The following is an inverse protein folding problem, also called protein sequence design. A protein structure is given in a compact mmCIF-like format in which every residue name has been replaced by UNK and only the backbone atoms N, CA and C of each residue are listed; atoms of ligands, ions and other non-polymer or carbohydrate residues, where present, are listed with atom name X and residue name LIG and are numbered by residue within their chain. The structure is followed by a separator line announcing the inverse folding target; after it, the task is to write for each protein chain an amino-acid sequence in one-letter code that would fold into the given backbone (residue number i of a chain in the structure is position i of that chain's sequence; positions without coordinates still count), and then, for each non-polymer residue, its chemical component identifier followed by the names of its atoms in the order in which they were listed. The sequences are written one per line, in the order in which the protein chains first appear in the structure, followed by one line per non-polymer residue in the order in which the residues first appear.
data_IF_508869376312
#
_entry.id   IF_508869376312
#
_cell.length_a   1.000
_cell.length_b   1.000
_cell.length_c   1.000
_cell.angle_alpha   90.00
_cell.angle_beta   90.00
_cell.angle_gamma   90.00
#
_symmetry.space_group_name_H-M   'P 1'
#
loop_
_entity.id
_entity.type
_entity.pdbx_description
1 polymer ?
#
# COMPACT_ATOMS: atom_id res chain seq x y z
N UNK A 1 48.44 23.48 54.41
CA UNK A 1 48.05 24.35 53.68
C UNK A 1 48.52 23.40 52.42
N UNK A 2 47.56 22.52 52.15
CA UNK A 2 47.68 22.03 50.89
C UNK A 2 46.57 22.15 49.92
N UNK A 3 46.57 22.81 48.80
CA UNK A 3 45.64 23.14 47.49
C UNK A 3 45.49 22.10 46.61
N UNK A 4 44.84 20.99 46.53
CA UNK A 4 44.29 20.23 45.52
C UNK A 4 43.50 21.06 44.15
N UNK A 5 44.01 20.77 43.13
CA UNK A 5 42.96 21.33 42.05
C UNK A 5 42.22 20.45 41.90
N UNK A 6 40.80 21.08 41.38
CA UNK A 6 39.99 20.48 41.01
C UNK A 6 39.92 20.36 39.53
N UNK A 7 39.42 19.26 38.95
CA UNK A 7 39.97 18.49 37.83
C UNK A 7 38.33 18.91 36.88
N UNK A 8 38.33 20.09 36.46
CA UNK A 8 36.89 20.47 35.74
C UNK A 8 36.96 19.63 34.42
N UNK A 9 36.03 18.72 34.28
CA UNK A 9 35.50 18.10 33.30
C UNK A 9 34.41 18.46 32.73
N UNK A 10 35.29 18.91 31.18
CA UNK A 10 34.11 19.45 30.53
C UNK A 10 33.50 18.21 29.68
N UNK A 11 32.45 17.83 29.98
CA UNK A 11 31.49 17.46 29.29
C UNK A 11 31.04 18.03 27.89
N UNK A 12 31.82 17.71 26.77
CA UNK A 12 31.09 18.05 25.65
C UNK A 12 29.92 16.85 25.42
N UNK A 13 28.74 17.46 25.31
CA UNK A 13 27.57 16.83 25.19
C UNK A 13 27.78 16.45 23.43
N UNK A 14 28.19 15.59 22.88
CA UNK A 14 27.81 15.42 21.40
C UNK A 14 26.80 15.06 21.33
N UNK A 15 25.81 16.19 20.95
CA UNK A 15 24.47 15.79 20.28
C UNK A 15 24.37 14.68 19.27
N UNK A 16 24.17 13.39 19.93
CA UNK A 16 23.49 12.95 18.31
C UNK A 16 22.27 13.30 17.93
N UNK A 17 22.77 13.74 16.98
CA UNK A 17 21.45 14.53 16.36
C UNK A 17 21.30 12.96 15.50
N UNK A 18 19.80 12.09 16.11
CA UNK A 18 19.32 11.29 15.21
C UNK A 18 19.04 11.42 13.48
N UNK A 19 19.53 11.05 13.31
CA UNK A 19 19.72 11.54 11.32
C UNK A 19 18.63 11.47 10.89
N UNK A 20 17.31 12.78 10.49
CA UNK A 20 15.96 12.70 10.05
C UNK A 20 16.01 11.46 9.18
N UNK A 21 14.66 10.67 9.56
CA UNK A 21 14.47 9.12 8.59
C UNK A 21 14.44 10.13 7.22
N UNK A 22 14.37 9.11 6.74
CA UNK A 22 13.61 9.10 4.72
C UNK A 22 12.21 8.76 5.24
N UNK A 23 11.26 9.65 6.03
CA UNK A 23 10.09 9.15 5.86
C UNK A 23 9.26 10.15 4.78
N UNK A 24 8.97 9.13 4.17
CA UNK A 24 7.91 10.53 2.81
C UNK A 24 6.64 11.31 3.99
N UNK A 25 5.95 11.89 3.88
CA UNK A 25 4.99 12.82 4.50
C UNK A 25 3.92 13.46 3.40
N UNK A 26 2.66 13.43 3.54
CA UNK A 26 2.04 14.31 2.58
C UNK A 26 0.99 14.56 3.80
N UNK A 27 0.65 15.56 4.28
CA UNK A 27 -0.51 16.36 5.21
C UNK A 27 -1.67 16.88 3.83
N UNK A 28 -1.29 17.14 3.16
CA UNK A 28 -2.06 17.53 1.39
C UNK A 28 -0.74 17.86 0.75
N UNK A 29 -1.60 18.03 -0.33
CA UNK A 29 -0.74 17.33 -1.76
C UNK A 29 -1.18 18.91 -2.55
N UNK A 30 -0.70 20.00 -1.52
CA UNK A 30 -0.57 21.19 -2.49
C UNK A 30 0.38 21.58 -2.67
N UNK A 31 0.57 21.56 -3.85
CA UNK A 31 2.63 22.17 -4.38
C UNK A 31 3.94 21.19 -4.03
N UNK A 32 3.68 19.96 -3.57
CA UNK A 32 4.71 18.79 -3.62
C UNK A 32 5.31 18.29 -4.64
N UNK A 33 6.62 19.02 -5.16
CA UNK A 33 6.82 18.58 -6.43
C UNK A 33 7.81 17.38 -6.03
N UNK A 34 7.02 16.41 -5.45
CA UNK A 34 7.76 14.80 -4.93
C UNK A 34 7.03 13.54 -5.34
N UNK A 35 6.07 14.17 -6.19
CA UNK A 35 5.60 12.58 -6.78
C UNK A 35 5.43 12.44 -8.26
N UNK A 36 5.53 11.30 -9.19
CA UNK A 36 5.46 10.90 -10.44
C UNK A 36 4.32 10.79 -10.62
N UNK A 37 3.26 11.67 -11.33
CA UNK A 37 2.12 11.16 -11.56
C UNK A 37 1.66 10.41 -12.97
N UNK A 38 1.22 10.01 -13.29
CA UNK A 38 0.41 9.63 -14.09
C UNK A 38 -0.48 9.54 -14.79
N UNK A 39 -1.53 9.04 -15.95
CA UNK A 39 -2.45 8.87 -16.27
C UNK A 39 -3.41 9.92 -15.91
N UNK A 40 -4.56 9.70 -15.29
CA UNK A 40 -5.57 11.00 -14.23
C UNK A 40 -5.17 11.29 -13.30
N UNK A 41 -3.94 10.74 -12.46
CA UNK A 41 -3.91 11.33 -11.31
C UNK A 41 -3.20 12.84 -11.51
N UNK A 42 -3.84 13.59 -10.06
CA UNK A 42 -3.57 14.88 -9.72
C UNK A 42 -3.77 15.47 -8.63
N UNK A 43 -3.37 16.32 -7.88
CA UNK A 43 -3.92 17.12 -6.68
C UNK A 43 -5.22 17.24 -6.79
N UNK A 44 -6.65 17.16 -6.19
CA UNK A 44 -7.43 17.74 -5.98
C UNK A 44 -8.40 18.17 -4.84
N UNK A 45 -9.25 19.01 -4.69
CA UNK A 45 -10.09 19.43 -3.81
C UNK A 45 -11.34 18.35 -4.06
N UNK A 46 -11.71 17.64 -2.20
CA UNK A 46 -12.73 17.34 -2.29
C UNK A 46 -13.78 17.52 -2.40
N UNK A 47 -13.81 19.04 -1.59
CA UNK A 47 -15.00 20.09 -1.69
C UNK A 47 -14.14 21.60 -1.97
N UNK A 48 -15.13 22.65 -2.81
CA UNK A 48 -14.17 23.68 -3.07
C UNK A 48 -13.74 24.72 -1.80
N UNK A 49 -14.42 23.85 -0.65
CA UNK A 49 -14.46 25.10 0.59
C UNK A 49 -12.99 24.13 1.61
N UNK A 50 -12.22 22.70 1.25
CA UNK A 50 -11.43 22.08 2.05
C UNK A 50 -10.37 22.88 1.91
N UNK A 51 -9.75 23.21 2.96
CA UNK A 51 -8.44 23.88 3.24
C UNK A 51 -6.73 22.66 2.58
N UNK A 52 -7.32 21.47 2.70
CA UNK A 52 -6.32 20.30 2.65
C UNK A 52 -6.80 19.98 0.97
N UNK A 53 -4.98 19.87 0.14
CA UNK A 53 -5.96 19.33 -1.66
C UNK A 53 -5.50 17.43 -1.11
N UNK A 54 -6.24 16.32 -1.63
CA UNK A 54 -6.18 15.39 -2.17
C UNK A 54 -5.03 15.13 -3.36
N UNK A 55 -4.79 13.99 -3.02
CA UNK A 55 -3.90 12.89 -4.67
C UNK A 55 -5.23 11.95 -4.89
N UNK A 56 -5.79 12.61 -6.17
CA UNK A 56 -6.85 12.03 -6.76
C UNK A 56 -6.08 11.32 -7.70
N UNK A 57 -5.82 9.64 -7.58
CA UNK A 57 -5.57 8.71 -8.44
C UNK A 57 -6.14 8.69 -9.72
N UNK A 58 -7.70 8.55 -9.40
CA UNK A 58 -8.94 8.58 -10.48
C UNK A 58 -9.66 8.99 -10.07
N UNK A 59 -10.47 9.89 -11.47
CA UNK A 59 -11.19 11.01 -10.68
C UNK A 59 -13.05 9.83 -11.22
N UNK A 60 -13.81 10.45 -10.56
CA UNK A 60 -15.07 9.66 -11.21
C UNK A 60 -15.58 9.82 -12.79
N UNK A 61 -14.93 9.56 -13.37
CA UNK A 61 -14.84 9.44 -14.62
C UNK A 61 -14.63 8.09 -15.38
N UNK A 62 -15.81 7.74 -16.05
CA UNK A 62 -15.57 6.19 -16.98
C UNK A 62 -14.33 6.26 -17.85
N UNK A 63 -13.54 5.25 -17.00
CA UNK A 63 -12.77 4.41 -18.48
C UNK A 63 -11.55 5.57 -17.77
N UNK A 64 -10.99 5.90 -16.32
CA UNK A 64 -10.22 6.54 -16.09
C UNK A 64 -9.08 5.58 -15.38
N UNK A 65 -7.60 5.76 -15.00
CA UNK A 65 -6.68 5.17 -14.69
C UNK A 65 -5.36 6.35 -14.51
N UNK A 66 -5.02 6.47 -13.35
CA UNK A 66 -3.96 6.78 -12.67
C UNK A 66 -3.10 6.16 -12.01
N UNK A 67 -1.26 6.73 -11.87
CA UNK A 67 -0.60 6.00 -10.93
C UNK A 67 -0.12 7.66 -10.23
N UNK A 68 0.39 7.29 -9.08
CA UNK A 68 1.02 8.49 -8.01
C UNK A 68 1.87 7.96 -7.21
N UNK A 69 3.27 7.87 -7.78
CA UNK A 69 5.01 7.17 -6.55
C UNK A 69 5.75 8.27 -6.48
N UNK A 70 5.96 8.17 -4.98
CA UNK A 70 6.79 9.03 -4.60
C UNK A 70 8.37 9.18 -5.12
N UNK A 71 8.51 9.84 -6.05
CA UNK A 71 9.81 10.20 -6.95
C UNK A 71 11.11 9.62 -6.34
N UNK A 72 11.37 9.52 -4.84
CA UNK A 72 12.90 8.57 -3.94
C UNK A 72 12.67 7.59 -3.71
N UNK A 73 13.10 6.50 -3.70
CA UNK A 73 12.66 4.78 -2.96
C UNK A 73 13.18 5.08 -1.90
N UNK A 74 11.98 4.25 -1.29
CA UNK A 74 12.27 3.92 0.06
C UNK A 74 12.44 2.62 0.29
N UNK A 75 12.89 2.50 1.46
CA UNK A 75 13.73 0.90 2.15
C UNK A 75 12.52 0.15 2.58
N UNK A 76 12.68 -0.61 1.94
CA UNK A 76 11.34 -1.68 2.48
C UNK A 76 11.59 -3.09 2.54
N UNK A 77 13.02 -3.36 2.24
CA UNK A 77 13.43 -4.62 2.70
C UNK A 77 13.92 -4.92 4.50
N UNK A 78 13.57 -3.67 5.03
CA UNK A 78 14.18 -3.62 7.01
C UNK A 78 12.79 -3.48 7.34
N UNK A 79 11.93 -3.75 6.52
CA UNK A 79 10.13 -3.15 7.46
C UNK A 79 10.31 -1.88 7.36
N UNK A 80 8.70 -1.69 7.66
CA UNK A 80 8.14 -0.41 7.25
C UNK A 80 6.56 -0.47 8.44
N UNK A 81 6.15 0.96 8.09
CA UNK A 81 4.87 1.35 8.64
C UNK A 81 4.41 2.55 7.44
N UNK A 82 3.69 2.16 7.14
CA UNK A 82 2.88 3.05 5.76
C UNK A 82 1.42 3.00 6.75
N UNK A 83 0.83 4.47 6.68
CA UNK A 83 0.33 5.06 7.51
C UNK A 83 -0.55 5.83 6.21
N UNK A 84 -1.74 5.82 5.59
CA UNK A 84 -2.94 6.66 5.00
C UNK A 84 -4.31 6.96 4.94
N UNK A 85 -5.08 7.98 4.39
CA UNK A 85 -6.06 7.94 4.52
C UNK A 85 -6.76 7.96 2.79
N UNK A 86 -7.82 7.37 2.88
CA UNK A 86 -8.98 7.00 1.40
C UNK A 86 -9.92 7.81 1.38
N UNK A 87 -10.55 8.09 0.67
CA UNK A 87 -11.94 7.98 0.17
C UNK A 87 -12.07 7.91 -1.15
N UNK A 88 -13.02 6.87 -1.34
CA UNK A 88 -13.51 6.41 -2.75
C UNK A 88 -15.00 7.09 -2.48
N UNK A 89 -15.35 7.69 -3.73
CA UNK A 89 -16.72 8.65 -3.82
C UNK A 89 -17.68 8.68 -5.10
N UNK A 90 -18.54 8.04 -5.40
CA UNK A 90 -19.44 8.51 -6.91
C UNK A 90 -19.84 8.97 -6.63
N UNK A 91 -20.08 10.17 -8.07
CA UNK A 91 -20.95 11.09 -8.27
C UNK A 91 -21.89 10.81 -9.16
N UNK A 92 -22.86 11.35 -8.45
CA UNK A 92 -24.33 10.96 -8.79
C UNK A 92 -24.71 9.46 -8.66
N UNK A 93 -26.45 9.36 -8.40
CA UNK A 93 -26.76 8.16 -8.95
C UNK A 93 -26.77 7.55 -10.07
N UNK A 94 -25.66 6.49 -9.77
CA UNK A 94 -24.99 5.51 -10.37
C UNK A 94 -26.42 4.16 -10.87
N UNK A 95 -27.03 4.31 -12.09
CA UNK A 95 -28.32 3.42 -12.33
C UNK A 95 -27.97 2.63 -12.86
N UNK A 96 -27.15 1.60 -12.54
CA UNK A 96 -27.60 -0.03 -12.98
C UNK A 96 -26.91 -1.17 -11.91
N UNK A 97 -27.41 -1.69 -11.15
CA UNK A 97 -27.39 -2.71 -10.25
C UNK A 97 -27.25 -4.28 -10.65
N UNK A 98 -26.40 -5.34 -10.60
CA UNK A 98 -26.94 -6.47 -10.96
C UNK A 98 -27.49 -7.18 -10.08
N UNK A 99 -27.03 -7.06 -8.53
CA UNK A 99 -27.74 -8.09 -7.44
C UNK A 99 -28.01 -7.10 -6.15
N UNK A 100 -29.03 -7.32 -5.73
CA UNK A 100 -29.98 -6.21 -4.67
C UNK A 100 -28.99 -6.92 -3.15
N UNK A 101 -29.12 -5.73 -2.45
CA UNK A 101 -28.82 -5.64 -1.12
C UNK A 101 -31.02 -5.28 -0.70
N UNK A 102 -31.39 -5.54 0.61
CA UNK A 102 -32.84 -5.43 1.12
C UNK A 102 -32.78 -4.07 1.52
N UNK A 103 -32.19 -3.14 1.10
CA UNK A 103 -32.05 -1.90 1.53
C UNK A 103 -32.96 -0.90 0.65
N UNK A 104 -32.02 -0.53 -0.63
CA UNK A 104 -32.43 -0.13 -1.92
C UNK A 104 -30.88 1.09 -1.92
N UNK A 105 -30.84 1.90 -3.18
CA UNK A 105 -30.19 2.81 -3.68
C UNK A 105 -28.74 1.88 -3.84
N UNK A 106 -28.43 1.34 -4.92
CA UNK A 106 -27.00 0.91 -4.80
C UNK A 106 -26.18 1.65 -6.45
N UNK A 107 -25.80 2.69 -6.02
CA UNK A 107 -24.40 3.61 -6.41
C UNK A 107 -23.17 3.61 -6.24
N UNK A 108 -22.87 2.04 -6.21
CA UNK A 108 -21.57 1.70 -5.50
C UNK A 108 -21.02 2.37 -7.21
N UNK A 109 -19.51 2.73 -6.96
CA UNK A 109 -19.00 3.02 -7.87
C UNK A 109 -17.67 2.26 -8.03
N UNK A 110 -16.78 2.30 -9.08
CA UNK A 110 -15.52 1.27 -9.51
C UNK A 110 -14.56 1.73 -10.15
N UNK A 111 -13.59 0.72 -10.14
CA UNK A 111 -13.21 -0.80 -9.87
C UNK A 111 -12.56 -0.55 -8.34
N UNK A 112 -11.41 0.28 -8.05
CA UNK A 112 -11.13 0.59 -6.79
C UNK A 112 -9.68 1.03 -6.83
N UNK A 113 -8.85 1.34 -6.06
CA UNK A 113 -7.53 1.75 -5.89
C UNK A 113 -6.80 0.33 -4.91
N UNK A 114 -5.21 0.72 -5.33
CA UNK A 114 -4.43 0.32 -4.41
C UNK A 114 -2.89 1.09 -3.92
N UNK A 115 -2.33 0.67 -3.10
CA UNK A 115 -1.13 1.03 -2.13
C UNK A 115 -0.38 -0.19 -2.68
N UNK A 116 0.96 0.52 -3.63
CA UNK A 116 1.80 0.04 -4.52
C UNK A 116 3.25 -0.17 -3.68
N UNK A 117 3.62 -1.15 -3.95
CA UNK A 117 5.40 -1.10 -3.90
C UNK A 117 5.88 -1.94 -4.93
N UNK A 118 6.75 -0.90 -6.00
CA UNK A 118 7.34 -1.69 -7.11
C UNK A 118 9.00 -0.91 -7.33
N UNK A 119 9.52 -1.48 -8.28
CA UNK A 119 10.40 -1.41 -8.63
C UNK A 119 10.81 -1.74 -10.26
N UNK A 120 10.07 -1.74 -11.07
CA UNK A 120 9.73 -1.66 -12.35
C UNK A 120 10.13 -0.57 -13.11
N UNK A 121 9.22 0.74 -12.75
CA UNK A 121 9.27 1.86 -13.42
C UNK A 121 8.92 3.15 -12.37
N UNK A 122 9.19 4.18 -12.63
CA UNK A 122 8.96 5.29 -11.67
C UNK A 122 7.81 5.94 -12.11
N UNK A 123 7.03 6.04 -13.60
CA UNK A 123 6.13 6.07 -13.91
C UNK A 123 5.14 4.86 -14.67
N UNK A 124 5.12 4.18 -13.57
CA UNK A 124 4.63 2.92 -14.03
C UNK A 124 3.32 2.90 -13.84
N UNK A 125 2.10 2.43 -14.77
CA UNK A 125 0.73 2.62 -15.17
C UNK A 125 0.43 1.39 -15.47
N UNK A 126 -0.28 0.76 -15.02
CA UNK A 126 -1.32 -0.78 -15.21
C UNK A 126 -2.61 -0.47 -16.30
N UNK A 127 -3.39 -1.40 -16.21
CA UNK A 127 -4.41 -1.51 -16.82
C UNK A 127 -5.57 -0.50 -16.21
N UNK A 128 -6.69 -0.15 -16.83
CA UNK A 128 -7.51 0.67 -16.45
C UNK A 128 -9.15 -0.46 -16.35
N UNK A 129 -9.78 -0.18 -15.50
CA UNK A 129 -11.24 -0.94 -14.97
C UNK A 129 -10.72 -1.61 -13.81
N UNK A 130 -11.47 -3.01 -14.28
CA UNK A 130 -11.21 -4.37 -13.05
C UNK A 130 -9.17 -4.53 -12.79
N UNK A 131 -8.47 -3.26 -13.45
CA UNK A 131 -7.01 -3.68 -13.34
C UNK A 131 -6.39 -2.90 -12.29
N UNK A 132 -7.30 -1.96 -12.13
CA UNK A 132 -7.39 -0.72 -10.59
C UNK A 132 -5.70 -0.42 -10.98
N UNK A 133 -5.41 -0.04 -12.45
CA UNK A 133 -4.39 0.74 -12.66
C UNK A 133 -2.82 0.24 -12.12
N UNK A 134 -2.51 -0.82 -11.77
CA UNK A 134 -2.29 -1.99 -11.22
C UNK A 134 -1.43 -3.17 -12.35
N UNK A 135 -2.57 -3.85 -12.87
CA UNK A 135 -2.74 -4.85 -13.50
C UNK A 135 -1.59 -4.62 -14.97
N UNK A 136 -1.19 -5.56 -15.06
CA UNK A 136 0.02 -5.81 -16.36
C UNK A 136 1.60 -5.17 -15.37
N UNK A 137 1.57 -4.31 -14.65
CA UNK A 137 2.79 -3.63 -14.39
C UNK A 137 3.64 -4.99 -13.52
N UNK A 138 4.70 -5.06 -13.71
CA UNK A 138 5.95 -6.21 -13.00
C UNK A 138 6.71 -5.47 -11.89
N UNK A 139 7.60 -6.50 -11.04
CA UNK A 139 7.70 -6.00 -9.90
C UNK A 139 7.39 -5.22 -8.87
N UNK A 140 6.53 -5.89 -8.60
CA UNK A 140 5.59 -4.90 -7.81
C UNK A 140 4.80 -6.15 -6.26
N UNK A 141 4.53 -5.42 -5.45
CA UNK A 141 3.15 -6.04 -4.39
C UNK A 141 2.46 -4.87 -4.06
N UNK A 142 0.81 -5.50 -4.50
CA UNK A 142 0.12 -4.78 -4.39
C UNK A 142 -0.81 -4.94 -2.79
N UNK A 143 -1.44 -4.08 -2.15
CA UNK A 143 -2.52 -4.03 -1.33
C UNK A 143 -3.35 -3.01 -2.23
N UNK A 144 -4.42 -4.05 -3.01
CA UNK A 144 -6.01 -3.81 -2.91
C UNK A 144 -6.53 -3.30 -2.34
N UNK A 145 -7.68 -2.69 -1.94
CA UNK A 145 -8.74 -2.05 -2.00
C UNK A 145 -9.99 -2.00 -2.99
N UNK A 146 -10.54 -2.80 -3.16
CA UNK A 146 -11.56 -3.23 -4.35
C UNK A 146 -13.22 -2.77 -3.61
N UNK A 147 -13.72 -2.61 -4.79
CA UNK A 147 -15.36 -1.93 -4.26
C UNK A 147 -16.15 -2.43 -5.61
N UNK A 148 -14.99 -3.05 -6.21
CA UNK A 148 -16.32 -3.79 -7.24
C UNK A 148 -16.45 -5.54 -7.30
N UNK A 149 -17.37 -6.35 -8.07
CA UNK A 149 -17.25 -7.51 -7.89
C UNK A 149 -16.91 -7.81 -9.13
N UNK A 150 -16.38 -8.44 -9.92
CA UNK A 150 -15.48 -9.12 -10.59
C UNK A 150 -15.60 -10.67 -10.51
N UNK A 151 -16.90 -11.43 -11.20
CA UNK A 151 -16.62 -12.72 -11.30
C UNK A 151 -15.84 -13.76 -11.56
N UNK A 152 -15.04 -12.75 -13.03
CA UNK A 152 -13.94 -13.55 -13.57
C UNK A 152 -13.07 -13.40 -12.85
N UNK A 153 -12.89 -12.36 -12.19
CA UNK A 153 -11.49 -12.45 -11.15
C UNK A 153 -11.85 -12.87 -10.21
N UNK A 154 -12.88 -13.44 -9.76
CA UNK A 154 -12.80 -14.41 -8.12
C UNK A 154 -13.03 -13.69 -7.22
N UNK A 155 -13.48 -12.26 -7.59
CA UNK A 155 -13.51 -11.35 -6.10
C UNK A 155 -14.22 -11.92 -5.44
N UNK A 156 -14.44 -11.70 -3.98
CA UNK A 156 -15.67 -11.25 -2.77
C UNK A 156 -16.70 -10.40 -3.69
N UNK A 157 -17.46 -10.62 -3.24
CA UNK A 157 -18.82 -9.80 -4.07
C UNK A 157 -18.81 -8.63 -3.06
N UNK A 158 -18.77 -8.44 -1.92
CA UNK A 158 -18.48 -7.41 -0.91
C UNK A 158 -17.43 -6.51 -1.36
N UNK A 159 -17.37 -5.20 -1.04
CA UNK A 159 -15.79 -4.86 -0.87
C UNK A 159 -15.20 -5.62 -0.15
N UNK A 160 -13.82 -5.42 -0.66
CA UNK A 160 -12.62 -6.46 0.11
C UNK A 160 -10.83 -5.61 0.09
N UNK A 161 -9.84 -6.19 0.55
CA UNK A 161 -8.80 -5.82 1.07
C UNK A 161 -8.36 -6.95 0.00
N UNK A 162 -6.84 -7.02 -0.65
CA UNK A 162 -6.30 -8.04 -1.16
C UNK A 162 -4.54 -7.76 -0.99
N UNK A 163 -3.78 -8.76 -0.35
CA UNK A 163 -2.64 -8.31 -1.31
C UNK A 163 -2.57 -9.60 -2.50
N UNK A 164 -1.84 -8.85 -3.36
CA UNK A 164 -1.56 -9.48 -4.96
C UNK A 164 0.34 -9.53 -5.17
N UNK A 165 0.32 -10.05 -5.72
CA UNK A 165 1.88 -10.07 -6.09
C UNK A 165 1.85 -11.36 -6.90
N UNK A 166 2.94 -11.23 -8.46
CA UNK A 166 3.85 -12.20 -9.22
C UNK A 166 4.75 -12.42 -9.22
N UNK A 167 5.68 -11.98 -8.26
CA UNK A 167 7.28 -11.28 -8.14
C UNK A 167 7.52 -10.50 -9.04
N UNK A 168 9.23 -10.67 -9.15
CA UNK A 168 9.74 -9.56 -9.84
C UNK A 168 9.32 -9.77 -11.19
N UNK A 169 9.39 -10.72 -12.37
CA UNK A 169 9.17 -10.62 -13.70
C UNK A 169 7.93 -10.96 -14.18
N UNK A 170 6.77 -11.10 -13.83
CA UNK A 170 5.88 -11.63 -14.19
C UNK A 170 4.64 -10.46 -14.17
N UNK A 171 4.05 -9.99 -15.25
CA UNK A 171 2.81 -9.20 -15.21
C UNK A 171 1.65 -9.56 -13.74
N UNK A 172 1.78 -8.20 -13.10
CA UNK A 172 0.64 -8.39 -12.20
C UNK A 172 -0.74 -8.63 -12.57
N UNK A 173 -1.70 -9.76 -11.94
CA UNK A 173 -3.09 -9.55 -12.24
C UNK A 173 -3.96 -9.20 -11.23
N UNK A 174 -5.12 -8.83 -11.60
CA UNK A 174 -5.64 -8.19 -10.53
C UNK A 174 -6.90 -9.00 -10.27
N UNK A 175 -6.43 -10.38 -10.72
CA UNK A 175 -7.21 -11.52 -10.11
C UNK A 175 -6.81 -12.01 -9.00
N UNK A 176 -8.12 -12.36 -8.51
CA UNK A 176 -8.15 -13.20 -6.67
C UNK A 176 -6.90 -14.64 -6.82
N UNK A 177 -7.30 -15.36 -8.11
CA UNK A 177 -6.06 -16.17 -8.49
C UNK A 177 -4.58 -16.02 -7.86
N UNK A 178 -4.16 -14.59 -8.30
CA UNK A 178 -2.80 -14.21 -8.02
C UNK A 178 -2.85 -13.50 -6.74
N UNK A 179 -3.92 -13.50 -5.28
CA UNK A 179 -3.34 -13.07 -4.34
C UNK A 179 -2.67 -13.95 -3.30
N UNK A 180 -2.59 -13.45 -2.77
CA UNK A 180 -1.68 -14.08 -1.42
C UNK A 180 -2.01 -14.39 0.06
N UNK A 181 -3.38 -13.04 -0.22
CA UNK A 181 -4.16 -13.42 0.89
C UNK A 181 -5.47 -12.15 0.42
N UNK A 182 -6.81 -12.70 0.95
CA UNK A 182 -7.82 -11.51 0.75
C UNK A 182 -8.71 -11.76 2.29
N UNK A 183 -9.41 -10.64 2.25
CA UNK A 183 -9.87 -10.16 3.45
C UNK A 183 -11.11 -9.47 2.88
N UNK A 184 -12.56 -9.87 3.41
CA UNK A 184 -13.89 -9.00 3.32
C UNK A 184 -14.25 -8.06 4.74
N UNK A 185 -13.06 -8.34 6.10
CA UNK A 185 -13.81 -7.64 7.13
C UNK A 185 -12.91 -6.24 7.35
N UNK A 186 -13.84 -5.58 6.27
CA UNK A 186 -13.82 -4.43 5.99
C UNK A 186 -14.77 -3.44 5.94
N UNK A 187 -15.07 -1.97 6.11
CA UNK A 187 -16.32 -1.00 5.84
C UNK A 187 -16.46 -1.31 4.48
N UNK A 188 -17.93 -0.41 4.61
CA UNK A 188 -18.23 -0.24 3.26
C UNK A 188 -17.21 0.88 2.53
N UNK A 189 -16.20 0.33 1.97
CA UNK A 189 -14.92 1.28 1.17
C UNK A 189 -15.68 2.57 -0.05
N UNK A 190 -16.56 2.06 -0.20
CA UNK A 190 -17.12 3.00 -1.86
C UNK A 190 -18.41 3.77 -1.04
N UNK A 191 -18.39 4.50 0.37
CA UNK A 191 -18.98 4.89 1.37
C UNK A 191 -19.06 6.53 1.43
N UNK A 192 -17.56 6.75 0.18
CA UNK A 192 -17.41 8.39 0.10
C UNK A 192 -16.95 8.90 1.34
N UNK A 193 -16.82 8.33 2.78
CA UNK A 193 -15.79 8.40 3.96
C UNK A 193 -14.80 8.63 4.23
N UNK A 194 -14.06 9.33 4.71
CA UNK A 194 -12.50 9.15 5.14
C UNK A 194 -11.95 7.17 5.74
N UNK A 195 -11.68 6.60 5.22
CA UNK A 195 -10.97 5.14 5.99
C UNK A 195 -9.46 5.59 6.21
N UNK A 196 -9.11 4.89 7.06
CA UNK A 196 -7.66 5.55 7.56
C UNK A 196 -7.21 3.31 7.23
N UNK A 197 -6.13 3.51 6.81
CA UNK A 197 -5.24 2.43 6.60
C UNK A 197 -3.95 2.80 6.86
N UNK A 198 -3.42 1.48 7.97
CA UNK A 198 -1.96 1.07 8.23
C UNK A 198 -1.19 0.03 7.69
N UNK A 199 -0.67 -0.31 6.85
CA UNK A 199 -0.14 -1.31 6.02
C UNK A 199 1.48 -1.52 6.81
N UNK A 200 1.94 -2.52 8.08
CA UNK A 200 2.74 -2.59 8.58
C UNK A 200 3.50 -4.07 7.69
N UNK A 201 5.36 -4.16 7.34
CA UNK A 201 6.04 -4.72 7.25
C UNK A 201 7.04 -5.63 7.91
N UNK A 202 6.73 -6.78 8.55
CA UNK A 202 7.94 -7.33 9.56
C UNK A 202 8.71 -8.07 8.50
N UNK A 203 9.66 -8.11 8.33
CA UNK A 203 10.53 -9.07 7.75
C UNK A 203 10.89 -10.59 7.95
N UNK A 204 10.62 -9.75 9.16
CA UNK A 204 11.22 -11.47 10.17
C UNK A 204 9.30 -12.40 10.04
N UNK A 205 9.70 -13.57 10.19
CA UNK A 205 7.91 -14.61 10.52
C UNK A 205 7.62 -13.93 11.87
N UNK A 206 6.67 -13.55 12.54
CA UNK A 206 5.93 -13.59 13.79
C UNK A 206 5.63 -14.62 13.94
N UNK A 207 5.33 -16.25 14.86
CA UNK A 207 4.70 -16.91 14.92
C UNK A 207 3.44 -16.86 15.12
N UNK A 208 3.13 -15.31 16.37
CA UNK A 208 1.97 -15.11 16.71
C UNK A 208 0.90 -14.87 15.84
N UNK A 209 1.71 -13.96 14.46
CA UNK A 209 0.62 -13.45 13.27
C UNK A 209 0.00 -14.63 12.54
N UNK A 210 0.13 -15.55 12.56
CA UNK A 210 0.00 -17.30 11.87
C UNK A 210 -1.41 -17.84 13.08
N UNK A 211 -1.68 -17.72 14.06
CA UNK A 211 -2.78 -17.82 15.11
C UNK A 211 -4.05 -16.47 14.88
N UNK A 212 -3.61 -15.26 14.26
CA UNK A 212 -4.35 -14.18 14.35
C UNK A 212 -5.55 -14.41 13.05
N UNK A 213 -6.99 -14.43 13.60
CA UNK A 213 -8.34 -14.62 13.11
C UNK A 213 -8.10 -13.77 11.53
N UNK A 214 -6.87 -13.23 11.46
CA UNK A 214 -6.76 -12.29 10.18
C UNK A 214 -5.82 -12.95 9.28
N UNK A 215 -4.86 -14.01 9.51
CA UNK A 215 -4.21 -14.64 8.84
C UNK A 215 -4.58 -15.24 7.80
N UNK A 216 -4.10 -15.21 6.60
CA UNK A 216 -4.72 -15.58 5.07
C UNK A 216 -3.56 -15.90 4.47
N UNK A 217 -2.74 -17.10 3.62
CA UNK A 217 -2.46 -17.47 3.14
C UNK A 217 -2.82 -18.09 1.78
N UNK A 218 -3.11 -17.69 0.64
CA UNK A 218 -3.31 -18.02 -0.30
C UNK A 218 -2.49 -19.17 -1.39
N UNK A 219 -3.01 -19.90 -1.87
CA UNK A 219 -2.61 -20.82 -2.98
C UNK A 219 -1.07 -20.10 -3.69
N UNK A 220 -1.47 -19.00 -4.61
CA UNK A 220 -0.60 -18.52 -5.49
C UNK A 220 0.53 -18.23 -4.78
N UNK A 221 0.67 -17.98 -3.50
CA UNK A 221 1.89 -18.09 -2.56
C UNK A 221 2.64 -19.40 -3.00
N UNK A 222 2.43 -20.41 -2.69
CA UNK A 222 3.33 -21.52 -3.00
C UNK A 222 3.94 -21.63 -4.51
N UNK A 223 3.11 -20.58 -5.55
CA UNK A 223 4.03 -20.83 -7.17
C UNK A 223 5.36 -19.71 -6.64
N UNK A 224 5.27 -18.88 -6.17
CA UNK A 224 6.40 -17.69 -6.06
C UNK A 224 7.59 -18.35 -5.25
N UNK A 225 8.66 -18.14 -6.12
CA UNK A 225 9.47 -19.01 -5.88
C UNK A 225 10.75 -19.04 -4.15
N UNK A 226 11.53 -19.41 -4.12
CA UNK A 226 12.56 -20.44 -2.75
C UNK A 226 11.88 -19.39 -1.32
N UNK A 227 10.87 -19.97 -1.36
CA UNK A 227 10.80 -19.78 0.35
C UNK A 227 12.18 -20.16 1.50
N UNK A 228 12.94 -20.45 0.94
CA UNK A 228 14.10 -20.91 1.16
C UNK A 228 14.67 -19.88 2.13
N UNK A 229 14.54 -18.76 2.26
CA UNK A 229 15.09 -17.24 2.55
C UNK A 229 13.73 -16.56 3.89
N UNK A 230 13.27 -17.71 4.45
CA UNK A 230 12.32 -17.28 5.12
C UNK A 230 11.13 -16.35 4.61
N UNK A 231 10.13 -16.49 5.61
CA UNK A 231 9.24 -15.43 5.55
C UNK A 231 8.85 -14.16 6.69
N UNK A 232 8.52 -12.76 6.20
CA UNK A 232 7.93 -12.02 7.09
C UNK A 232 6.68 -12.00 6.68
N UNK A 233 5.70 -11.12 7.45
CA UNK A 233 4.44 -10.55 7.82
C UNK A 233 3.92 -9.36 7.45
N UNK A 234 2.95 -9.19 5.96
CA UNK A 234 2.19 -8.08 6.08
C UNK A 234 1.01 -8.21 6.59
N UNK A 235 0.73 -7.10 7.16
CA UNK A 235 -0.61 -6.82 8.30
C UNK A 235 -1.24 -5.63 7.53
N UNK A 236 -2.29 -5.54 7.40
CA UNK A 236 -3.32 -4.48 6.97
C UNK A 236 -4.32 -4.35 7.80
N UNK A 237 -4.50 -2.84 7.90
CA UNK A 237 -5.69 -2.18 9.08
C UNK A 237 -6.41 -1.57 8.28
N UNK A 238 -7.13 -1.50 8.40
CA UNK A 238 -8.71 -0.49 8.28
C UNK A 238 -9.81 -0.14 8.89
N UNK A 239 -9.22 1.41 9.44
CA UNK A 239 -10.06 1.71 10.35
C UNK A 239 -9.83 1.40 11.81
N UNK A 240 -10.16 0.31 11.84
CA UNK A 240 -9.49 -0.61 13.42
C UNK A 240 -8.29 -0.65 13.33
N UNK A 241 -7.25 0.16 13.49
CA UNK A 241 -5.37 0.20 13.74
C UNK A 241 -5.37 -0.74 15.23
N UNK A 242 -6.49 -1.60 15.82
CA UNK A 242 -6.05 -2.72 16.81
C UNK A 242 -6.04 -4.14 16.09
N UNK A 243 -7.07 -3.95 15.21
CA UNK A 243 -7.27 -5.25 15.05
C UNK A 243 -7.27 -5.10 13.10
N UNK A 244 -6.14 -6.39 13.04
CA UNK A 244 -5.31 -6.45 11.38
C UNK A 244 -7.13 -6.65 10.60
N UNK A 245 -7.31 -5.81 9.42
CA UNK A 245 -8.16 -6.61 8.76
C UNK A 245 -7.97 -7.91 7.69
N UNK A 246 -6.46 -7.71 7.45
CA UNK A 246 -5.62 -8.81 6.71
C UNK A 246 -4.10 -8.99 7.27
N UNK A 247 -3.85 -10.20 7.43
CA UNK A 247 -2.43 -10.85 7.75
C UNK A 247 -1.84 -11.64 6.25
N UNK A 248 -0.70 -11.66 5.59
CA UNK A 248 -0.33 -12.49 5.00
C UNK A 248 1.24 -13.07 5.05
N UNK A 249 1.81 -14.23 4.64
CA UNK A 249 3.37 -14.38 4.85
C UNK A 249 3.68 -13.69 3.68
N UNK A 250 4.92 -12.77 3.69
CA UNK A 250 5.29 -11.90 2.04
C UNK A 250 7.18 -12.00 2.41
N UNK A 251 7.38 -12.47 1.66
CA UNK A 251 9.56 -11.73 1.28
C UNK A 251 9.73 -10.57 0.92
N UNK A 252 9.52 -9.53 0.59
CA UNK A 252 10.04 -8.74 -0.15
C UNK A 252 11.42 -8.92 -0.78
N UNK A 253 11.90 -8.96 -0.25
CA UNK A 253 13.46 -9.46 -0.61
C UNK A 253 13.65 -10.48 -1.73
N UNK A 254 12.79 -12.09 -1.52
CA UNK A 254 13.04 -12.72 -2.37
C UNK A 254 11.85 -12.53 -3.43
N UNK A 255 10.77 -11.73 -3.59
CA UNK A 255 9.89 -11.31 -4.41
C UNK A 255 9.83 -10.24 -5.37
N UNK A 256 11.22 -9.52 -4.62
CA UNK A 256 10.97 -8.30 -5.92
C UNK A 256 12.36 -8.05 -5.97
N UNK A 257 13.01 -7.90 -7.08
CA UNK A 257 14.19 -6.63 -7.58
C UNK A 257 14.16 -5.52 -6.89
N UNK A 258 15.29 -5.47 -5.89
CA UNK A 258 15.08 -4.22 -5.48
C UNK A 258 16.24 -3.65 -5.49
N UNK A 259 16.72 -2.27 -5.21
CA UNK A 259 17.96 -1.13 -5.79
C UNK A 259 18.23 -0.97 -4.25
N UNK A 260 19.13 -1.67 -3.48
CA UNK A 260 19.78 -1.67 -2.27
C UNK A 260 18.86 -1.99 -1.35
N UNK A 261 17.76 -2.50 -1.49
CA UNK A 261 16.63 -2.77 -0.27
C UNK A 261 15.53 -1.81 -0.85
N UNK A 262 15.79 -0.84 -1.70
CA UNK A 262 14.67 -0.03 -1.96
C UNK A 262 13.65 -0.17 -2.88
N UNK A 263 12.80 -0.11 -2.92
CA UNK A 263 11.41 0.52 -4.30
C UNK A 263 10.64 1.79 -3.93
N UNK A 264 9.73 1.89 -5.42
CA UNK A 264 9.04 2.98 -5.11
C UNK A 264 7.82 2.65 -4.36
N UNK A 265 7.10 3.52 -3.89
CA UNK A 265 6.11 3.42 -2.98
C UNK A 265 4.91 4.36 -3.38
N UNK A 266 3.71 4.08 -3.73
CA UNK A 266 2.46 4.92 -4.26
C UNK A 266 1.12 3.97 -4.42
N UNK A 267 0.68 4.82 -5.58
CA UNK A 267 -0.94 4.74 -5.33
C UNK A 267 -1.53 4.29 -6.82
N UNK A 268 -2.19 3.57 -7.43
CA UNK A 268 -2.57 3.02 -8.91
C UNK A 268 -4.30 3.22 -8.24
N UNK A 269 -5.08 3.73 -9.16
CA UNK A 269 -6.42 3.21 -9.27
C UNK A 269 -7.27 3.50 -11.04
N UNK A 270 -8.47 2.40 -10.56
CA UNK A 270 -8.96 2.83 -11.94
C UNK A 270 -10.33 2.81 -12.24
N UNK A 271 -11.28 3.06 -13.29
CA UNK A 271 -12.65 3.16 -13.25
C UNK A 271 -12.92 2.55 -14.68
N UNK A 272 -13.99 1.56 -14.48
CA UNK A 272 -14.73 1.07 -15.26
C UNK A 272 -16.08 1.96 -15.76
N UNK A 273 -17.21 1.63 -16.41
CA UNK A 273 -18.13 2.11 -16.49
C UNK A 273 -18.70 2.78 -15.23
N UNK A 274 -18.62 2.00 -14.04
CA UNK A 274 -19.02 2.47 -12.99
C UNK A 274 -17.65 3.47 -12.35
N UNK A 275 -17.90 4.74 -11.77
CA UNK A 275 -16.74 5.65 -11.61
C UNK A 275 -16.99 5.84 -10.50
N UNK A 276 -16.05 6.03 -9.73
CA UNK A 276 -15.54 7.16 -8.22
C UNK A 276 -14.51 8.37 -8.51
N UNK A 277 -14.48 8.65 -7.35
CA UNK A 277 -12.57 9.41 -7.54
C UNK A 277 -11.92 8.40 -5.95
N UNK A 278 -10.91 8.32 -6.59
CA UNK A 278 -9.89 7.40 -5.32
C UNK A 278 -9.23 8.63 -5.13
N UNK A 279 -9.35 9.08 -4.00
CA UNK A 279 -8.73 9.98 -3.22
C UNK A 279 -7.54 9.37 -2.03
N UNK A 280 -6.76 10.37 -2.20
CA UNK A 280 -5.39 9.78 -0.84
C UNK A 280 -5.45 10.82 -0.41
N UNK A 281 -5.97 10.84 1.07
CA UNK A 281 -6.39 12.16 1.98
C UNK A 281 -4.95 13.04 2.50
N UNK A 282 -3.86 11.92 3.19
CA UNK A 282 -2.40 11.88 3.66
C UNK A 282 -1.99 10.96 3.55
N UNK A 283 -0.66 10.72 3.37
CA UNK A 283 0.31 9.75 3.24
C UNK A 283 1.40 9.78 4.08
N UNK A 284 1.74 8.84 5.17
CA UNK A 284 3.16 8.32 5.64
C UNK A 284 3.71 7.15 5.79
N UNK A 285 4.93 7.55 5.19
CA UNK A 285 5.71 6.25 4.88
C UNK A 285 6.93 5.72 5.97
N UNK A 286 7.07 5.38 7.00
CA UNK A 286 8.24 5.27 7.46
C UNK A 286 9.28 3.93 7.24
N UNK A 287 10.17 4.07 7.62
CA UNK A 287 11.05 2.58 7.21
C UNK A 287 11.44 2.25 8.39
N UNK A 288 11.76 1.20 8.44
CA UNK A 288 12.09 0.69 9.93
C UNK A 288 13.53 -0.32 9.50
N UNK A 289 14.61 -0.45 10.58
CA UNK A 289 15.82 -0.70 10.71
C UNK A 289 15.91 -1.54 11.25
N UNK A 290 16.08 -2.91 11.35
CA UNK A 290 16.07 -4.47 11.92
C UNK A 290 14.54 -5.20 12.25
N UNK A 291 14.94 -5.99 11.11
CA UNK A 291 14.48 -7.28 11.62
C UNK A 291 15.69 -8.20 10.69
N UNK A 292 16.23 -9.00 11.77
CA UNK A 292 17.43 -9.78 11.49
C UNK A 292 17.77 -11.12 10.83
N UNK A 293 18.37 -10.88 9.49
CA UNK A 293 19.14 -11.80 9.10
C UNK A 293 20.48 -11.48 8.55
N UNK A 294 21.53 -11.55 9.17
CA UNK A 294 22.82 -11.60 9.04
C UNK A 294 23.13 -12.17 7.53
N UNK A 295 23.39 -11.63 6.92
CA UNK A 295 23.83 -12.62 5.40
C UNK A 295 24.82 -13.39 6.06
N UNK A 296 24.44 -14.70 5.76
CA UNK A 296 26.09 -15.90 5.72
C UNK A 296 26.26 -15.19 4.78
N UNK A 297 27.71 -15.27 5.84
CA UNK A 297 29.16 -14.67 5.46
C UNK A 297 29.28 -16.40 4.36
N UNK A 298 29.37 -16.27 3.07
CA UNK A 298 29.81 -17.55 2.45
C UNK A 298 31.47 -17.03 2.08
N UNK A 299 31.71 -17.63 3.49
CA UNK A 299 33.63 -17.43 3.72
C UNK A 299 34.32 -18.97 2.03
N UNK A 300 34.21 -18.46 1.44
CA UNK A 300 35.01 -19.09 0.04
C UNK A 300 36.48 -19.13 0.76
N UNK A 301 37.48 -19.54 1.22
CA UNK A 301 38.61 -19.73 1.26
C UNK A 301 39.48 -18.85 0.42
#
# INVERSE_FOLDING_TARGET
MRRSPALALLCVGVALASAARADVVARSFDGEANWTLQGAAAPARRNPTDDAVALRIAPARARSAGSAFAEKKQLVIGGFVAEFAIAMRSEGETKTCKTRDAGGACARGGDGMAFVIQNADARALGGGGNQLGYGGMTNCVVVEFDTHHDADARDPYNNHVAVLTRGATAPTLASHHAAIGTSVSVPDLSDGERHVVRVVYDPDFIAEDATHKSFRSGAHLLSLRNYHHGLGTMKVYVDDLAEPALTVPINLGAFLDLDAGRAWVGFTAATGERAQHHDVLSFRFRERFGGGVRPVDVTTP
#
